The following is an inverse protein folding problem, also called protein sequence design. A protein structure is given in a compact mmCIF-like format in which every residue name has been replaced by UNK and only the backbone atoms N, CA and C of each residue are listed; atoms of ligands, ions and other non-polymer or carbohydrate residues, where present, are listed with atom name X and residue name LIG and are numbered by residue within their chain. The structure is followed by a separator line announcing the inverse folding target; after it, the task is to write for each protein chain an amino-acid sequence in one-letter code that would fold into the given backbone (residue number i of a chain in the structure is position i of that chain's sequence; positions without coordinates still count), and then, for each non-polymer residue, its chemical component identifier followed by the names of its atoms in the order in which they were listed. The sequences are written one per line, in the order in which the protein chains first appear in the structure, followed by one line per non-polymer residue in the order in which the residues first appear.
data_IF_016728328222
#
_entry.id   IF_016728328222
#
_cell.length_a   1.000
_cell.length_b   1.000
_cell.length_c   1.000
_cell.angle_alpha   90.00
_cell.angle_beta   90.00
_cell.angle_gamma   90.00
#
_symmetry.space_group_name_H-M   'P 1'
#
loop_
_entity.id
_entity.type
_entity.pdbx_description
1 polymer ?
#
# COMPACT_ATOMS: atom_id res chain seq x y z
N UNK A 1 22.57 -13.15 -27.52
CA UNK A 1 21.80 -13.59 -26.48
C UNK A 1 22.22 -12.41 -25.68
N UNK A 2 21.45 -11.62 -24.92
CA UNK A 2 22.08 -10.79 -23.69
C UNK A 2 21.62 -11.88 -22.11
N UNK A 3 22.92 -11.69 -21.52
CA UNK A 3 23.05 -12.16 -20.10
C UNK A 3 21.83 -11.97 -19.41
N UNK A 4 21.26 -12.62 -18.59
CA UNK A 4 20.17 -12.65 -17.30
C UNK A 4 20.83 -13.08 -16.45
N UNK A 5 22.23 -12.28 -16.33
CA UNK A 5 22.97 -13.16 -15.48
C UNK A 5 23.19 -11.47 -14.13
N UNK A 6 22.32 -10.86 -14.43
CA UNK A 6 22.45 -9.42 -13.30
C UNK A 6 20.97 -9.46 -12.28
N UNK A 7 19.91 -10.72 -12.53
CA UNK A 7 19.32 -10.82 -11.20
C UNK A 7 19.13 -12.07 -10.46
N UNK A 8 20.36 -12.40 -10.38
CA UNK A 8 20.59 -13.59 -9.44
C UNK A 8 20.77 -13.01 -8.11
N UNK A 9 19.81 -13.08 -7.00
CA UNK A 9 20.14 -13.46 -5.72
C UNK A 9 21.01 -14.54 -5.25
N UNK A 10 22.28 -13.95 -5.01
CA UNK A 10 23.32 -15.29 -3.94
C UNK A 10 22.93 -15.26 -3.06
N UNK A 11 22.26 -16.93 -2.71
CA UNK A 11 21.58 -17.37 -0.93
C UNK A 11 23.08 -16.92 0.03
N UNK A 12 24.45 -16.63 -0.46
CA UNK A 12 25.01 -15.61 0.42
C UNK A 12 24.84 -14.52 0.79
N UNK A 13 24.01 -13.70 0.43
CA UNK A 13 23.96 -12.51 0.41
C UNK A 13 22.97 -11.92 1.96
N UNK A 14 23.83 -11.12 2.49
CA UNK A 14 23.56 -10.66 3.98
C UNK A 14 22.26 -9.73 3.76
N UNK A 15 20.79 -10.12 3.02
CA UNK A 15 19.94 -9.46 2.46
C UNK A 15 18.76 -9.19 4.23
N UNK A 16 18.97 -7.95 4.59
CA UNK A 16 18.44 -7.92 5.85
C UNK A 16 16.67 -7.92 5.94
N UNK A 17 15.88 -7.67 6.63
CA UNK A 17 14.73 -7.61 6.54
C UNK A 17 14.10 -6.07 5.88
N UNK A 18 13.16 -5.71 5.16
CA UNK A 18 12.80 -4.46 4.30
C UNK A 18 12.19 -3.97 5.93
N UNK A 19 12.85 -3.01 6.48
CA UNK A 19 12.60 -2.00 7.35
C UNK A 19 10.73 -1.59 7.31
N UNK A 20 9.95 -1.90 8.16
CA UNK A 20 8.49 -1.26 8.20
C UNK A 20 8.36 0.00 7.45
N UNK A 21 8.92 0.68 7.69
CA UNK A 21 8.86 1.99 7.10
C UNK A 21 8.49 1.92 5.76
N UNK A 22 9.14 0.58 4.63
CA UNK A 22 9.64 0.90 3.27
C UNK A 22 8.18 -0.03 3.12
N UNK A 23 7.40 -0.63 3.68
CA UNK A 23 6.26 -1.67 3.39
C UNK A 23 4.94 -1.25 3.73
N UNK A 24 4.92 0.73 4.06
CA UNK A 24 3.78 1.45 4.29
C UNK A 24 3.88 2.28 2.95
N UNK A 25 2.72 2.57 2.41
CA UNK A 25 2.30 3.50 1.79
C UNK A 25 1.08 4.36 2.53
N UNK A 26 1.93 6.29 2.49
CA UNK A 26 0.96 6.83 3.04
C UNK A 26 0.35 7.98 2.06
N UNK A 27 -0.72 8.75 2.25
CA UNK A 27 -0.97 10.12 2.02
C UNK A 27 -2.09 11.04 2.66
N UNK A 28 -2.32 12.09 1.72
CA UNK A 28 -3.10 12.76 2.14
C UNK A 28 -4.35 13.02 1.06
N UNK A 29 -5.77 12.62 1.09
CA UNK A 29 -6.72 12.44 0.32
C UNK A 29 -7.40 13.99 0.80
N UNK A 30 -7.67 15.23 0.20
CA UNK A 30 -8.56 16.24 0.48
C UNK A 30 -10.12 16.06 -0.69
N UNK A 31 -11.20 16.58 -0.10
CA UNK A 31 -12.38 16.51 -1.00
C UNK A 31 -12.88 17.91 -0.58
N UNK A 32 -13.41 18.62 -1.82
CA UNK A 32 -14.48 19.78 -2.14
C UNK A 32 -15.79 19.41 -1.58
N UNK A 33 -16.24 18.07 -1.45
CA UNK A 33 -17.40 17.85 -1.32
C UNK A 33 -17.78 17.94 0.72
N UNK A 34 -18.75 18.72 0.77
CA UNK A 34 -18.88 19.31 2.05
C UNK A 34 -19.29 18.02 2.52
N UNK A 35 -20.54 17.16 2.27
CA UNK A 35 -20.96 16.10 2.85
C UNK A 35 -19.56 14.86 2.93
N UNK A 36 -18.93 14.79 2.35
CA UNK A 36 -17.47 13.78 2.57
C UNK A 36 -16.45 13.98 3.97
N UNK A 37 -16.80 15.55 3.16
CA UNK A 37 -15.52 16.42 4.53
C UNK A 37 -16.20 16.01 6.02
N UNK A 38 -17.28 15.97 6.06
CA UNK A 38 -17.98 15.64 7.23
C UNK A 38 -18.09 13.83 8.15
N UNK A 39 -17.76 13.31 6.69
CA UNK A 39 -17.45 12.10 7.49
C UNK A 39 -16.50 11.39 8.35
N UNK A 40 -16.93 10.52 8.98
CA UNK A 40 -16.78 10.27 10.21
C UNK A 40 -15.45 8.97 9.98
N UNK A 41 -14.10 8.60 10.58
CA UNK A 41 -13.10 7.68 10.79
C UNK A 41 -13.61 6.25 9.65
N UNK A 42 -14.73 6.05 10.34
CA UNK A 42 -15.05 4.57 9.80
C UNK A 42 -15.87 4.74 8.66
N UNK A 43 -16.63 6.00 8.36
CA UNK A 43 -16.69 6.22 6.46
C UNK A 43 -15.61 6.08 5.72
N UNK A 44 -14.58 7.26 5.89
CA UNK A 44 -13.33 7.10 5.33
C UNK A 44 -12.46 5.68 5.51
N UNK A 45 -12.51 5.21 6.41
CA UNK A 45 -11.88 3.70 6.11
C UNK A 45 -12.61 2.63 5.04
N UNK A 46 -13.98 2.70 4.60
CA UNK A 46 -14.57 1.74 4.37
C UNK A 46 -14.21 2.52 2.31
N UNK A 47 -13.67 3.75 2.27
CA UNK A 47 -13.06 4.34 1.04
C UNK A 47 -11.61 3.07 0.76
N UNK A 48 -10.60 3.81 1.79
CA UNK A 48 -9.33 2.58 1.93
C UNK A 48 -9.23 1.46 1.95
N UNK A 49 -10.72 0.93 2.38
CA UNK A 49 -10.45 -0.81 2.26
C UNK A 49 -10.86 -0.97 0.97
N UNK A 50 -11.75 -0.07 0.34
CA UNK A 50 -11.77 -0.45 -1.30
C UNK A 50 -10.54 -0.13 -1.96
N UNK A 51 -9.87 0.77 -1.85
CA UNK A 51 -8.20 0.99 -2.50
C UNK A 51 -7.53 -0.30 -2.15
N UNK A 52 -7.74 -0.78 -0.75
CA UNK A 52 -6.70 -2.08 -1.09
C UNK A 52 -7.55 -2.94 -1.48
N UNK A 53 -8.49 -3.18 -1.55
CA UNK A 53 -9.21 -4.69 -2.28
C UNK A 53 -8.80 -4.32 -4.11
N UNK A 54 -9.07 -3.41 -4.53
CA UNK A 54 -8.17 -3.07 -5.73
C UNK A 54 -7.48 -3.61 -5.97
N UNK A 55 -6.42 -2.71 -5.40
CA UNK A 55 -5.22 -3.01 -5.25
C UNK A 55 -4.70 -4.44 -5.51
N UNK A 56 -5.58 -5.49 -4.54
CA UNK A 56 -5.39 -6.56 -3.62
C UNK A 56 -5.96 -8.01 -4.39
N UNK A 57 -6.43 -6.77 -5.91
CA UNK A 57 -7.26 -8.22 -7.35
C UNK A 57 -6.23 -8.19 -7.81
N UNK A 58 -4.95 -7.42 -7.91
CA UNK A 58 -3.61 -7.21 -8.87
C UNK A 58 -2.67 -8.82 -9.37
N UNK A 59 -1.72 -8.25 -9.59
CA UNK A 59 -0.51 -9.11 -9.87
C UNK A 59 0.10 -9.35 -8.28
N UNK A 60 -0.01 -7.98 -7.58
CA UNK A 60 0.22 -7.51 -6.16
C UNK A 60 -0.35 -7.94 -4.80
N UNK A 61 -1.51 -9.00 -5.41
CA UNK A 61 -2.50 -9.13 -4.42
C UNK A 61 -2.10 -9.12 -3.20
N UNK A 62 -1.04 -10.13 -2.63
CA UNK A 62 -0.80 -10.68 -1.11
C UNK A 62 0.42 -9.57 -0.54
N UNK A 63 0.23 -8.27 -1.41
CA UNK A 63 1.19 -7.13 -1.02
C UNK A 63 0.24 -6.42 -0.22
N UNK A 64 -0.83 -5.96 -0.28
CA UNK A 64 -1.90 -5.24 0.32
C UNK A 64 -2.67 -5.70 1.03
N UNK A 65 -2.64 -5.96 2.11
CA UNK A 65 -3.28 -6.44 3.27
C UNK A 65 -4.18 -5.59 3.82
N UNK A 66 -3.80 -4.73 4.38
CA UNK A 66 -4.51 -3.44 5.30
C UNK A 66 -4.46 -2.09 5.00
N UNK A 67 -5.54 -1.50 4.83
CA UNK A 67 -5.23 0.18 5.68
C UNK A 67 -6.12 0.84 6.32
N UNK A 68 -5.62 2.26 6.52
CA UNK A 68 -5.77 2.61 7.94
C UNK A 68 -6.06 4.19 7.53
N UNK A 69 -7.44 4.90 7.84
CA UNK A 69 -7.83 6.41 7.11
C UNK A 69 -7.88 6.77 8.83
N UNK A 70 -7.32 8.10 8.67
CA UNK A 70 -7.44 9.21 10.16
C UNK A 70 -7.77 10.23 9.30
N UNK A 71 -8.58 10.79 10.43
CA UNK A 71 -8.90 12.18 9.81
C UNK A 71 -8.39 13.22 11.02
N UNK A 72 -8.35 14.56 10.43
CA UNK A 72 -7.34 15.40 11.01
C UNK A 72 -8.21 16.79 11.23
#
# INVERSE_FOLDING_TARGET
MMDNAMCRLDMNMNIGAIPAMHLTISGTLSTTNIIMANWSTAMWQSVVNRAVRMLASGPFGTNFSTAVATVN
#
